data_IF_616281753917
#
_entry.id   IF_616281753917
#
_cell.length_a   1.000
_cell.length_b   1.000
_cell.length_c   1.000
_cell.angle_alpha   90.00
_cell.angle_beta   90.00
_cell.angle_gamma   90.00
#
_symmetry.space_group_name_H-M   'P 1'
#
loop_
_entity.id
_entity.type
_entity.pdbx_description
1 polymer ?
#
# COMPACT_ATOMS: atom_id res chain seq x y z
N UNK A 1 10.88 -18.46 26.72
CA UNK A 1 12.14 -19.51 25.70
C UNK A 1 13.31 -19.50 26.85
N UNK A 2 13.72 -20.72 27.29
CA UNK A 2 15.28 -20.91 28.03
C UNK A 2 16.12 -20.29 27.31
N UNK A 3 17.44 -19.92 28.13
CA UNK A 3 18.53 -19.17 26.88
C UNK A 3 19.32 -20.55 27.12
N UNK A 4 20.15 -20.27 26.46
CA UNK A 4 21.55 -21.05 26.32
C UNK A 4 22.12 -21.62 27.58
N UNK A 5 22.43 -23.03 27.66
CA UNK A 5 22.60 -23.84 29.07
C UNK A 5 24.03 -22.69 29.55
N UNK A 6 23.63 -22.66 30.52
CA UNK A 6 24.93 -21.81 31.32
C UNK A 6 24.91 -20.49 31.50
N UNK A 7 23.99 -19.63 30.34
CA UNK A 7 23.47 -17.98 30.71
C UNK A 7 22.45 -17.40 31.73
N UNK A 8 23.04 -16.60 32.08
CA UNK A 8 21.70 -15.76 33.00
C UNK A 8 20.61 -15.68 32.44
N UNK A 9 19.60 -15.43 33.54
CA UNK A 9 18.20 -15.42 32.92
C UNK A 9 17.95 -13.51 32.23
N UNK A 10 17.61 -13.43 30.76
CA UNK A 10 17.78 -12.13 30.16
C UNK A 10 16.29 -11.84 29.61
N UNK A 11 15.74 -10.95 30.99
CA UNK A 11 14.36 -10.63 30.54
C UNK A 11 14.42 -9.61 29.67
N UNK A 12 15.26 -8.55 29.14
CA UNK A 12 15.34 -7.72 28.13
C UNK A 12 14.84 -8.58 27.14
N UNK A 13 16.25 -8.98 26.44
CA UNK A 13 16.30 -9.91 25.31
C UNK A 13 14.65 -10.93 24.93
N UNK A 14 13.86 -11.34 26.06
CA UNK A 14 13.07 -12.15 25.89
C UNK A 14 11.65 -11.53 25.94
N UNK A 15 11.70 -10.11 26.15
CA UNK A 15 10.85 -9.23 26.17
C UNK A 15 10.82 -8.73 24.92
N UNK A 16 12.01 -8.29 23.76
CA UNK A 16 11.82 -7.88 22.52
C UNK A 16 11.78 -9.12 21.80
N UNK A 17 11.85 -10.37 22.02
CA UNK A 17 11.62 -11.28 21.19
C UNK A 17 10.33 -11.59 21.18
N UNK A 18 9.65 -11.80 22.47
CA UNK A 18 7.98 -11.88 22.42
C UNK A 18 7.30 -10.57 21.38
N UNK A 19 7.77 -9.72 21.74
CA UNK A 19 7.48 -8.11 20.83
C UNK A 19 7.65 -8.71 19.36
N UNK A 20 8.79 -9.25 18.77
CA UNK A 20 9.03 -9.82 17.37
C UNK A 20 8.10 -10.40 17.08
N UNK A 21 7.71 -11.73 17.75
CA UNK A 21 6.94 -12.46 17.35
C UNK A 21 5.15 -11.63 17.00
N UNK A 22 4.93 -11.35 18.06
CA UNK A 22 3.75 -10.28 18.13
C UNK A 22 3.51 -9.63 16.58
N UNK A 23 4.54 -9.08 16.80
CA UNK A 23 4.14 -7.92 15.42
C UNK A 23 4.78 -8.93 13.73
N UNK A 24 5.36 -9.78 13.97
CA UNK A 24 5.50 -10.30 12.94
C UNK A 24 3.91 -11.72 12.51
N UNK A 25 3.60 -11.68 13.40
CA UNK A 25 2.15 -12.74 13.43
C UNK A 25 0.91 -11.41 13.07
N UNK A 26 0.94 -10.51 13.42
CA UNK A 26 0.29 -9.15 13.07
C UNK A 26 -0.27 -9.39 11.54
N UNK A 27 0.98 -8.65 11.52
CA UNK A 27 1.59 -8.69 9.74
C UNK A 27 1.46 -9.85 9.13
N UNK A 28 1.23 -10.87 9.37
CA UNK A 28 1.35 -12.21 8.58
C UNK A 28 0.06 -12.33 8.34
N UNK A 29 -1.25 -12.35 9.60
CA UNK A 29 -2.28 -12.64 9.72
C UNK A 29 -3.08 -11.07 8.61
N UNK A 30 -2.80 -9.57 8.48
CA UNK A 30 -2.98 -9.10 7.76
C UNK A 30 -2.51 -9.39 5.72
N UNK A 31 -1.64 -9.94 5.77
CA UNK A 31 -0.91 -10.21 4.26
C UNK A 31 -1.93 -11.60 3.90
N UNK A 32 -2.35 -12.12 4.94
CA UNK A 32 -3.49 -13.41 4.60
C UNK A 32 -4.55 -13.10 4.34
N UNK A 33 -5.34 -11.96 4.86
CA UNK A 33 -6.37 -11.20 4.58
C UNK A 33 -6.09 -10.32 3.47
N UNK A 34 -5.48 -9.51 3.16
CA UNK A 34 -5.38 -8.85 1.87
C UNK A 34 -5.39 -10.30 0.66
N UNK A 35 -4.53 -11.39 1.24
CA UNK A 35 -4.59 -12.36 -0.25
C UNK A 35 -6.12 -13.09 0.04
N UNK A 36 -6.56 -13.28 0.75
CA UNK A 36 -7.98 -13.50 0.62
C UNK A 36 -8.89 -13.04 0.28
N UNK A 37 -8.79 -11.81 0.60
CA UNK A 37 -9.94 -10.19 0.04
C UNK A 37 -9.66 -10.82 -1.96
N UNK A 38 -8.30 -10.19 -2.10
CA UNK A 38 -8.23 -10.19 -3.39
C UNK A 38 -8.64 -12.12 -4.38
N UNK A 39 -8.01 -13.14 -3.83
CA UNK A 39 -9.03 -13.70 -3.99
C UNK A 39 -10.22 -13.88 -4.32
N UNK A 40 -11.29 -13.62 -3.51
CA UNK A 40 -12.61 -13.52 -3.38
C UNK A 40 -13.06 -12.41 -3.97
N UNK A 41 -12.73 -10.90 -3.91
CA UNK A 41 -13.16 -10.28 -4.38
C UNK A 41 -13.08 -9.69 -5.50
N UNK A 42 -11.27 -9.50 -6.15
CA UNK A 42 -10.90 -9.21 -7.24
C UNK A 42 -10.65 -10.34 -8.53
N UNK A 43 -10.71 -11.63 -8.17
CA UNK A 43 -10.26 -12.61 -9.04
C UNK A 43 -9.36 -12.41 -9.60
N UNK A 44 -7.81 -12.06 -9.10
CA UNK A 44 -6.77 -11.42 -10.11
C UNK A 44 -5.61 -10.92 -9.34
N UNK A 45 -4.54 -11.99 -8.86
CA UNK A 45 -3.42 -12.14 -8.14
C UNK A 45 -2.71 -10.76 -8.71
N UNK A 46 -1.56 -10.24 -8.88
CA UNK A 46 -0.36 -9.27 -9.25
C UNK A 46 0.38 -9.46 -8.79
N UNK A 47 1.67 -8.89 -9.49
CA UNK A 47 3.05 -8.52 -9.04
C UNK A 47 3.67 -8.29 -7.87
N UNK A 48 2.65 -7.13 -7.30
CA UNK A 48 2.66 -7.03 -5.80
C UNK A 48 2.18 -7.94 -4.49
N UNK A 49 1.35 -8.93 -5.20
CA UNK A 49 1.39 -10.03 -4.08
C UNK A 49 2.43 -10.89 -4.12
N UNK A 50 3.13 -11.15 -4.93
CA UNK A 50 4.15 -12.25 -5.05
C UNK A 50 5.02 -11.57 -4.17
N UNK A 51 5.94 -10.23 -4.62
CA UNK A 51 6.88 -9.50 -3.87
C UNK A 51 6.32 -9.21 -2.33
N UNK A 52 5.35 -8.98 -2.27
CA UNK A 52 4.78 -9.00 -0.56
C UNK A 52 4.82 -10.17 -0.08
N UNK A 53 4.55 -11.14 -0.40
CA UNK A 53 4.72 -12.77 0.04
C UNK A 53 6.23 -13.24 0.62
N UNK A 54 6.70 -12.49 -0.77
CA UNK A 54 8.68 -12.94 -0.44
C UNK A 54 8.94 -12.14 0.54
N UNK A 55 8.32 -10.52 0.82
CA UNK A 55 8.91 -10.15 2.00
C UNK A 55 8.57 -10.65 3.22
N UNK A 56 6.91 -11.06 3.51
CA UNK A 56 6.82 -12.15 4.60
C UNK A 56 7.50 -12.97 5.06
N UNK A 57 8.07 -13.89 4.25
CA UNK A 57 8.83 -15.02 4.16
C UNK A 57 9.82 -14.13 5.09
N UNK A 58 10.69 -13.38 4.62
CA UNK A 58 11.63 -12.90 4.82
C UNK A 58 11.80 -12.09 6.33
N UNK A 59 10.49 -11.68 6.43
CA UNK A 59 10.24 -11.31 8.04
C UNK A 59 10.38 -12.46 8.60
N UNK A 60 9.53 -13.57 8.63
CA UNK A 60 9.52 -15.01 9.47
C UNK A 60 10.86 -15.10 9.19
N UNK A 61 11.95 -15.39 8.30
CA UNK A 61 13.11 -15.57 8.60
C UNK A 61 13.89 -14.63 9.61
N UNK A 62 13.87 -13.56 9.70
CA UNK A 62 14.26 -12.25 10.54
C UNK A 62 14.11 -12.78 11.85
N UNK A 63 12.42 -12.79 12.23
CA UNK A 63 12.15 -13.02 13.63
C UNK A 63 12.79 -14.32 14.00
N UNK A 64 13.08 -15.43 13.26
CA UNK A 64 13.71 -16.92 13.93
C UNK A 64 15.33 -16.23 14.15
N UNK A 65 16.15 -15.55 13.03
CA UNK A 65 17.36 -14.62 13.81
C UNK A 65 16.90 -14.72 14.77
N UNK A 66 16.31 -13.08 15.22
CA UNK A 66 15.98 -12.80 16.49
C UNK A 66 16.43 -13.54 17.25
N UNK A 67 15.21 -14.68 16.67
CA UNK A 67 14.97 -15.16 18.55
C UNK A 67 16.15 -16.40 19.05
N UNK A 68 17.00 -16.88 18.10
CA UNK A 68 18.00 -17.29 17.74
C UNK A 68 19.36 -16.16 18.87
N UNK A 69 19.26 -14.92 17.81
CA UNK A 69 20.11 -14.14 18.34
C UNK A 69 19.90 -14.35 20.56
N UNK A 70 18.90 -13.82 20.89
CA UNK A 70 18.30 -13.60 21.89
C UNK A 70 18.67 -14.93 22.85
N UNK A 71 18.67 -16.00 22.21
CA UNK A 71 19.11 -17.51 22.78
C UNK A 71 19.98 -17.49 23.19
N UNK A 72 21.28 -16.77 22.29
CA UNK A 72 22.84 -16.78 22.66
C UNK A 72 23.00 -15.72 23.63
N UNK A 73 22.13 -15.20 24.15
CA UNK A 73 22.40 -14.23 25.00
C UNK A 73 22.51 -12.39 24.52
N UNK A 74 21.87 -12.15 23.21
CA UNK A 74 21.51 -11.02 23.08
C UNK A 74 20.58 -10.35 23.49
N UNK A 75 20.98 -9.22 24.24
CA UNK A 75 20.32 -8.44 25.38
C UNK A 75 21.09 -8.52 26.95
N UNK A 76 22.13 -9.16 27.09
CA UNK A 76 22.42 -9.24 28.28
C UNK A 76 23.91 -8.66 28.02
N UNK A 77 24.23 -7.81 29.00
CA UNK A 77 25.74 -7.31 29.30
C UNK A 77 27.01 -7.95 28.79
N UNK A 78 27.80 -7.19 27.99
CA UNK A 78 29.00 -8.01 27.47
C UNK A 78 29.34 -8.53 28.29
N UNK A 79 29.54 -8.58 29.85
CA UNK A 79 30.61 -9.03 30.46
C UNK A 79 30.06 -10.06 30.75
N UNK A 80 28.66 -10.76 31.15
CA UNK A 80 27.83 -11.76 31.57
C UNK A 80 27.91 -12.43 30.08
N UNK A 81 28.72 -12.34 29.03
CA UNK A 81 28.82 -13.53 27.96
C UNK A 81 29.78 -14.20 27.99
N UNK A 82 29.51 -15.68 27.78
CA UNK A 82 30.93 -15.83 26.95
C UNK A 82 31.21 -16.04 25.22
N UNK A 83 32.84 -16.08 25.48
CA UNK A 83 33.21 -15.58 23.90
C UNK A 83 32.22 -16.89 22.68
N UNK A 84 32.27 -17.87 23.46
CA UNK A 84 31.33 -19.16 21.84
C UNK A 84 30.35 -18.22 22.14
N UNK A 85 29.14 -18.15 23.02
CA UNK A 85 28.16 -17.47 22.65
C UNK A 85 28.02 -15.86 21.67
N UNK A 86 29.20 -15.31 22.04
CA UNK A 86 29.29 -14.02 21.35
C UNK A 86 29.71 -14.36 19.95
N UNK A 87 30.33 -15.12 19.20
CA UNK A 87 30.53 -15.81 18.32
C UNK A 87 29.07 -16.28 17.41
N UNK A 88 28.69 -17.01 18.26
CA UNK A 88 27.45 -17.50 17.67
C UNK A 88 26.09 -16.35 17.49
N UNK A 89 26.01 -15.51 18.54
CA UNK A 89 24.92 -14.54 18.31
C UNK A 89 25.47 -13.30 17.69
N UNK A 90 26.79 -13.29 17.02
CA UNK A 90 27.09 -12.37 16.13
C UNK A 90 27.00 -12.75 14.49
N UNK A 91 27.11 -14.49 13.90
CA UNK A 91 26.32 -15.20 13.17
C UNK A 91 25.26 -14.90 12.98
N UNK A 92 24.06 -15.27 14.18
CA UNK A 92 22.71 -15.00 13.85
C UNK A 92 22.55 -13.38 13.51
N UNK A 93 23.19 -12.23 13.80
CA UNK A 93 22.88 -11.08 13.76
C UNK A 93 23.50 -10.73 12.14
N UNK A 94 24.76 -11.36 11.83
CA UNK A 94 24.76 -10.97 10.70
C UNK A 94 23.93 -12.01 9.52
N UNK A 95 23.59 -12.64 9.46
CA UNK A 95 22.11 -13.45 8.58
C UNK A 95 21.06 -12.83 8.84
N UNK A 96 20.39 -11.94 9.47
CA UNK A 96 19.59 -11.33 10.13
C UNK A 96 19.86 -9.84 9.59
N UNK A 97 21.17 -9.36 9.24
CA UNK A 97 21.14 -7.83 8.74
C UNK A 97 20.87 -8.13 7.19
N UNK A 98 21.30 -9.32 6.57
CA UNK A 98 21.18 -9.61 5.53
C UNK A 98 19.55 -9.42 4.77
N UNK A 99 18.79 -10.66 5.63
CA UNK A 99 17.36 -10.52 5.44
C UNK A 99 16.61 -9.52 5.04
N UNK A 100 17.40 -8.91 6.38
CA UNK A 100 16.64 -7.08 6.55
C UNK A 100 16.76 -6.37 5.22
N UNK A 101 17.84 -6.26 5.10
CA UNK A 101 18.30 -5.47 3.47
C UNK A 101 17.31 -6.12 2.27
N UNK A 102 16.77 -7.32 2.29
CA UNK A 102 16.27 -7.94 1.54
C UNK A 102 14.38 -7.78 1.49
N UNK A 103 14.36 -7.94 2.81
CA UNK A 103 12.55 -8.13 3.22
C UNK A 103 12.62 -6.38 2.95
N UNK A 104 13.38 -5.59 3.67
CA UNK A 104 12.78 -4.11 3.49
C UNK A 104 12.88 -3.53 1.73
N UNK A 105 13.88 -4.04 0.86
CA UNK A 105 13.76 -3.47 -0.63
C UNK A 105 12.43 -4.56 -0.98
N UNK A 106 11.83 -5.69 -0.81
CA UNK A 106 10.90 -6.49 -1.23
C UNK A 106 9.91 -5.51 -1.22
N UNK A 107 9.81 -4.98 0.21
CA UNK A 107 8.27 -4.19 0.83
C UNK A 107 8.54 -2.91 0.02
N UNK A 108 9.29 -2.33 0.02
CA UNK A 108 9.66 -0.72 -1.07
C UNK A 108 9.01 -1.22 -2.44
N UNK A 109 9.58 -2.49 -3.04
CA UNK A 109 8.81 -2.70 -4.52
C UNK A 109 7.64 -2.95 -4.89
N UNK A 110 7.01 -3.89 -3.48
CA UNK A 110 5.81 -4.18 -3.34
C UNK A 110 4.77 -2.75 -2.94
N UNK A 111 5.03 -1.71 -2.47
CA UNK A 111 4.00 -1.00 -2.31
C UNK A 111 4.48 0.07 -3.88
N UNK A 112 5.32 0.46 -4.62
CA UNK A 112 5.54 1.04 -5.56
C UNK A 112 4.55 -0.07 -6.63
N UNK A 113 4.43 -0.96 -6.63
CA UNK A 113 4.10 -1.83 -7.63
C UNK A 113 2.22 -1.56 -7.44
N UNK A 114 2.12 -1.78 -6.10
CA UNK A 114 0.97 -1.01 -5.78
C UNK A 114 0.31 -0.04 -6.67
N UNK A 115 1.32 0.85 -6.17
CA UNK A 115 0.86 2.69 -6.65
C UNK A 115 1.00 2.19 -8.39
N UNK A 116 1.67 1.74 -9.07
CA UNK A 116 1.72 1.04 -10.36
C UNK A 116 0.30 0.87 -10.98
N UNK A 117 -0.34 -0.02 -9.98
CA UNK A 117 -2.00 -0.55 -10.38
C UNK A 117 -2.97 0.18 -10.13
N UNK A 118 -2.70 2.01 -9.14
CA UNK A 118 -3.93 2.72 -8.91
C UNK A 118 -3.80 4.08 -9.97
N UNK A 119 -2.53 3.73 -10.43
CA UNK A 119 -2.16 4.97 -11.00
C UNK A 119 -1.86 4.83 -12.94
N UNK A 120 -2.56 4.62 -13.51
CA UNK A 120 -2.28 4.32 -14.74
C UNK A 120 -1.46 4.58 -16.12
N UNK A 121 -1.38 6.12 -15.39
CA UNK A 121 -0.74 7.47 -15.98
C UNK A 121 0.70 6.87 -16.59
N UNK A 122 1.58 7.29 -17.94
CA UNK A 122 2.62 6.95 -18.89
C UNK A 122 3.83 7.59 -17.69
N UNK A 123 3.31 9.01 -17.77
CA UNK A 123 4.50 9.36 -17.22
C UNK A 123 4.65 8.88 -15.29
N UNK A 124 3.77 8.68 -14.84
CA UNK A 124 4.05 8.18 -13.41
C UNK A 124 4.69 6.34 -14.16
N UNK A 125 4.15 5.97 -14.80
CA UNK A 125 4.66 4.24 -14.93
C UNK A 125 6.09 4.75 -14.83
N UNK A 126 6.74 5.32 -16.06
CA UNK A 126 7.99 5.94 -16.07
C UNK A 126 8.59 6.20 -14.48
N UNK A 127 8.01 7.20 -13.61
CA UNK A 127 8.53 7.47 -12.51
C UNK A 127 8.85 6.10 -11.58
N UNK A 128 7.85 5.27 -11.98
CA UNK A 128 7.63 3.85 -10.83
C UNK A 128 8.88 2.97 -10.92
N UNK A 129 8.79 2.62 -12.16
CA UNK A 129 10.12 2.06 -12.81
C UNK A 129 11.48 2.21 -12.49
N UNK A 130 11.79 3.82 -12.79
CA UNK A 130 12.39 4.15 -12.50
C UNK A 130 13.09 4.10 -10.79
N UNK A 131 12.15 3.81 -9.86
CA UNK A 131 11.89 3.96 -8.62
C UNK A 131 12.58 2.50 -7.96
N UNK A 132 11.68 1.70 -8.72
CA UNK A 132 11.95 0.45 -9.09
C UNK A 132 13.43 -0.01 -8.96
N UNK A 133 14.20 0.24 -10.21
CA UNK A 133 15.44 0.69 -10.66
C UNK A 133 16.16 0.84 -9.15
N UNK A 134 15.82 2.36 -8.63
CA UNK A 134 16.68 2.65 -7.43
C UNK A 134 16.85 1.85 -6.69
N UNK A 135 15.60 1.19 -6.22
CA UNK A 135 15.65 0.39 -4.73
C UNK A 135 16.14 -1.10 -4.89
N UNK A 136 16.26 -1.75 -6.15
CA UNK A 136 16.79 -2.53 -6.52
C UNK A 136 18.43 -2.28 -6.67
N UNK A 137 19.03 -1.47 -6.69
CA UNK A 137 20.32 -0.90 -7.32
C UNK A 137 20.46 -0.69 -5.44
N UNK A 138 20.32 -0.20 -5.24
CA UNK A 138 20.37 0.24 -3.27
C UNK A 138 20.68 -1.23 -2.73
N UNK A 139 19.25 -1.92 -2.82
CA UNK A 139 19.64 -3.44 -2.02
C UNK A 139 20.54 -4.03 -2.62
N UNK A 140 20.68 -4.15 -3.72
CA UNK A 140 22.40 -5.42 -3.91
C UNK A 140 23.62 -4.42 -3.62
N UNK A 141 23.71 -3.13 -3.51
CA UNK A 141 24.96 -2.03 -3.09
C UNK A 141 25.05 -2.79 -1.41
N UNK A 142 23.53 -2.52 -0.84
CA UNK A 142 23.48 -2.88 0.63
C UNK A 142 24.09 -4.27 1.24
N UNK A 143 23.45 -5.15 0.09
CA UNK A 143 23.42 -6.71 0.36
C UNK A 143 25.22 -6.98 -0.01
N UNK A 144 25.75 -6.40 -0.96
CA UNK A 144 27.21 -6.75 -1.72
C UNK A 144 28.16 -6.42 -0.35
N UNK A 145 27.81 -5.07 0.42
CA UNK A 145 28.49 -4.68 1.13
C UNK A 145 28.82 -5.46 2.36
N UNK A 146 27.51 -5.48 3.04
CA UNK A 146 27.37 -6.18 4.21
C UNK A 146 27.81 -7.60 3.95
N UNK A 147 28.28 -7.71 2.50
CA UNK A 147 28.51 -9.57 2.58
C UNK A 147 30.35 -9.12 2.36
N UNK A 148 30.86 -8.11 1.82
CA UNK A 148 32.23 -7.81 1.93
C UNK A 148 32.36 -6.90 2.94
N UNK A 149 31.81 -6.84 3.99
CA UNK A 149 32.24 -5.59 4.97
C UNK A 149 33.38 -6.08 5.97
N UNK A 150 34.27 -7.60 6.01
CA UNK A 150 35.17 -7.68 6.12
C UNK A 150 36.10 -8.51 5.77
N UNK A 151 37.18 -8.20 5.62
CA UNK A 151 38.52 -9.66 4.62
C UNK A 151 39.39 -9.74 5.74
N UNK A 152 38.72 -11.54 6.35
CA UNK A 152 38.37 -12.67 5.69
C UNK A 152 36.74 -12.14 6.22
N UNK A 153 35.92 -12.84 5.23
CA UNK A 153 34.70 -12.65 5.82
C UNK A 153 34.05 -13.23 7.26
N UNK A 154 34.47 -14.10 7.96
CA UNK A 154 34.29 -14.78 9.18
C UNK A 154 34.61 -13.82 9.78
N UNK A 155 35.49 -12.65 9.88
CA UNK A 155 35.92 -12.13 11.04
C UNK A 155 34.75 -10.68 11.18
N UNK A 156 33.11 -11.05 10.38
CA UNK A 156 31.96 -10.29 10.82
C UNK A 156 31.74 -10.83 12.34
N UNK A 157 31.65 -11.90 12.39
CA UNK A 157 30.72 -12.69 13.57
C UNK A 157 31.89 -13.07 14.00
N UNK A 158 33.46 -13.38 13.94
CA UNK A 158 34.65 -13.77 14.36
C UNK A 158 35.79 -12.43 14.70
N UNK A 159 35.13 -11.58 15.77
CA UNK A 159 35.65 -10.53 16.41
C UNK A 159 37.13 -10.54 16.58
N UNK A 160 37.97 -11.90 17.01
CA UNK A 160 38.78 -12.27 17.50
C UNK A 160 40.26 -12.97 15.98
N UNK A 161 39.73 -12.88 15.15
CA UNK A 161 40.64 -13.18 13.67
C UNK A 161 41.07 -12.34 13.39
N UNK A 162 42.22 -12.31 12.63
CA UNK A 162 42.77 -11.40 12.01
C UNK A 162 42.76 -10.55 10.87
N UNK A 163 42.44 -9.48 10.84
CA UNK A 163 42.22 -8.77 9.27
C UNK A 163 41.54 -7.46 9.25
N UNK A 164 40.86 -6.92 8.38
CA UNK A 164 40.16 -5.68 8.07
C UNK A 164 38.84 -5.37 8.06
N UNK A 165 38.52 -4.77 8.52
CA UNK A 165 36.86 -4.44 8.16
C UNK A 165 36.44 -3.27 8.44
N UNK A 166 35.67 -2.84 7.61
CA UNK A 166 35.45 -1.29 7.15
C UNK A 166 34.73 -0.99 8.50
N UNK A 167 34.35 0.82 8.74
CA UNK A 167 33.93 0.70 9.75
C UNK A 167 32.59 0.76 9.58
N UNK A 168 32.06 0.08 10.44
CA UNK A 168 30.58 -0.84 10.79
C UNK A 168 29.64 0.55 10.70
N UNK A 169 30.34 1.84 11.35
CA UNK A 169 29.50 2.39 12.00
C UNK A 169 28.70 3.42 10.79
N UNK A 170 30.06 3.89 9.71
CA UNK A 170 30.12 4.51 8.92
C UNK A 170 28.87 4.13 7.62
N UNK A 171 29.09 2.86 7.90
CA UNK A 171 28.20 1.77 6.48
C UNK A 171 26.64 1.95 6.94
N UNK A 172 26.54 1.68 8.38
CA UNK A 172 25.37 1.67 8.92
C UNK A 172 24.90 3.28 8.83
N UNK A 173 25.32 4.18 8.68
CA UNK A 173 24.72 5.44 8.64
C UNK A 173 24.22 5.72 6.87
N UNK A 174 25.68 5.14 6.15
CA UNK A 174 24.98 5.60 4.83
C UNK A 174 24.06 4.28 4.60
N UNK A 175 23.67 3.29 4.84
CA UNK A 175 22.66 2.31 4.25
C UNK A 175 21.34 3.25 5.01
N UNK A 176 21.14 3.81 6.72
CA UNK A 176 20.45 4.31 6.66
C UNK A 176 19.64 5.90 5.96
N UNK A 177 20.67 6.70 5.44
CA UNK A 177 20.59 7.49 4.60
C UNK A 177 19.72 6.75 3.50
N UNK A 178 20.54 6.16 3.06
CA UNK A 178 20.20 5.81 1.34
C UNK A 178 18.37 5.47 1.43
N UNK A 179 18.04 4.06 3.05
CA UNK A 179 16.73 4.13 3.42
C UNK A 179 15.73 5.07 3.33
N UNK A 180 16.18 5.95 4.15
CA UNK A 180 15.68 8.08 4.30
C UNK A 180 15.36 8.20 2.53
N UNK A 181 16.02 8.02 2.09
CA UNK A 181 15.79 8.83 0.49
C UNK A 181 15.18 7.95 0.01
N UNK A 182 15.36 6.50 0.16
CA UNK A 182 14.02 6.10 -0.94
C UNK A 182 12.72 5.92 -0.27
N UNK A 183 12.92 6.14 1.41
CA UNK A 183 11.06 6.30 1.83
C UNK A 183 10.50 7.88 1.27
N UNK A 184 11.37 8.93 1.43
CA UNK A 184 10.88 9.93 0.60
C UNK A 184 10.42 10.29 -0.51
N UNK A 185 11.23 9.43 -1.77
CA UNK A 185 10.78 9.22 -2.72
C UNK A 185 9.46 8.35 -2.79
N UNK A 186 8.99 7.31 -2.09
CA UNK A 186 7.79 6.47 -1.95
C UNK A 186 6.68 7.57 -2.06
N UNK A 187 6.91 8.17 -0.55
CA UNK A 187 6.25 9.16 0.01
C UNK A 187 5.77 10.54 -0.86
N UNK A 188 6.27 10.85 -1.71
CA UNK A 188 6.60 12.35 -2.57
C UNK A 188 5.92 11.80 -4.25
N UNK A 189 5.82 10.31 -4.55
CA UNK A 189 5.42 9.58 -5.75
C UNK A 189 3.92 10.31 -5.44
N UNK A 190 3.33 9.75 -4.97
CA UNK A 190 1.81 9.86 -4.82
C UNK A 190 1.32 10.87 -4.53
N UNK A 191 2.00 12.20 -3.95
CA UNK A 191 1.27 13.41 -3.34
C UNK A 191 1.14 13.95 -5.48
N UNK A 192 2.53 14.20 -5.71
CA UNK A 192 2.16 15.06 -6.51
C UNK A 192 1.02 14.63 -7.87
N UNK A 193 0.84 13.33 -7.96
CA UNK A 193 0.11 13.14 -8.73
C UNK A 193 -1.85 13.23 -7.97
N UNK A 194 -1.66 13.33 -6.75
CA UNK A 194 -2.92 13.62 -5.91
C UNK A 194 -3.35 14.74 -6.50
N UNK A 195 -2.87 16.32 -6.07
CA UNK A 195 -2.70 17.14 -6.18
C UNK A 195 -3.15 17.72 -7.59
N UNK A 196 -2.87 16.60 -8.54
CA UNK A 196 -3.18 17.35 -10.16
C UNK A 196 -4.11 16.27 -10.75
N UNK A 197 -4.50 15.05 -9.90
CA UNK A 197 -5.95 14.33 -10.80
C UNK A 197 -6.97 14.16 -9.52
N UNK A 198 -8.37 14.84 -10.04
CA UNK A 198 -9.72 14.66 -9.44
C UNK A 198 -9.97 13.15 -9.55
N UNK A 199 -9.53 13.14 -8.18
CA UNK A 199 -9.81 11.37 -7.74
C UNK A 199 -11.14 11.21 -6.42
N UNK A 200 -12.07 10.48 -6.67
CA UNK A 200 -13.12 10.31 -5.91
C UNK A 200 -12.67 10.31 -4.09
N UNK A 201 -13.13 10.89 -2.95
CA UNK A 201 -12.75 10.87 -1.95
C UNK A 201 -12.75 9.64 -1.23
N UNK A 202 -13.11 8.43 -1.55
CA UNK A 202 -13.03 7.08 -1.31
C UNK A 202 -11.50 6.43 -1.30
N UNK A 203 -11.47 6.69 -2.97
CA UNK A 203 -9.54 6.41 -3.37
C UNK A 203 -8.88 7.76 -2.87
N UNK A 204 -8.95 8.93 -2.78
CA UNK A 204 -8.09 9.75 -1.98
C UNK A 204 -7.81 9.79 -0.33
N UNK A 205 -8.56 8.61 0.34
CA UNK A 205 -8.96 8.39 1.67
C UNK A 205 -7.74 7.26 1.77
N UNK A 206 -7.49 6.80 0.68
CA UNK A 206 -6.76 5.54 1.16
C UNK A 206 -5.67 5.70 0.80
N UNK A 207 -5.61 6.45 0.22
CA UNK A 207 -3.67 6.98 -0.74
C UNK A 207 -3.30 7.92 0.45
N UNK A 208 -3.90 8.86 1.41
CA UNK A 208 -3.58 9.73 2.75
C UNK A 208 -3.29 8.59 3.49
N UNK A 209 -4.01 7.25 3.71
CA UNK A 209 -3.63 6.68 4.87
C UNK A 209 -2.30 5.49 4.80
N UNK A 210 -2.08 5.40 3.43
CA UNK A 210 -0.73 4.49 3.66
C UNK A 210 0.10 5.58 3.56
N UNK A 211 0.00 6.87 2.98
CA UNK A 211 1.14 7.94 2.81
C UNK A 211 1.09 8.31 4.50
N UNK A 212 0.56 8.55 5.05
CA UNK A 212 0.41 8.70 6.86
C UNK A 212 1.47 7.37 7.60
N UNK A 213 1.17 6.46 7.00
CA UNK A 213 2.02 5.29 7.14
C UNK A 213 3.57 5.26 6.70
N UNK A 214 3.56 5.61 5.75
CA UNK A 214 4.99 6.35 5.32
C UNK A 214 5.88 6.77 6.21
N UNK A 215 5.20 7.95 6.18
CA UNK A 215 6.21 9.00 7.31
C UNK A 215 6.11 8.40 8.61
N UNK A 216 5.31 8.06 9.42
CA UNK A 216 5.19 6.87 10.46
C UNK A 216 6.83 5.97 9.75
N UNK A 217 7.02 5.05 9.04
CA UNK A 217 7.86 4.08 8.87
C UNK A 217 9.52 4.99 8.99
N UNK A 218 9.02 5.94 8.44
CA UNK A 218 10.36 6.98 8.39
C UNK A 218 11.06 7.43 9.26
N UNK A 219 9.84 8.12 10.18
CA UNK A 219 10.06 8.55 11.46
C UNK A 219 10.64 7.55 12.51
N UNK A 220 10.21 6.23 12.55
CA UNK A 220 11.07 5.16 12.68
C UNK A 220 12.34 4.78 12.29
N UNK A 221 12.30 4.88 11.19
CA UNK A 221 14.07 5.25 10.67
C UNK A 221 14.92 6.16 11.15
N UNK A 222 14.80 7.16 10.82
CA UNK A 222 15.14 8.39 11.90
C UNK A 222 15.40 8.47 13.22
N UNK A 223 14.74 7.54 14.21
CA UNK A 223 14.75 7.62 15.75
C UNK A 223 15.94 6.67 15.77
N UNK A 224 15.83 5.18 14.91
CA UNK A 224 16.89 4.71 14.85
C UNK A 224 18.20 4.66 14.88
N UNK A 225 18.37 6.15 13.75
CA UNK A 225 19.50 6.67 13.29
C UNK A 225 20.56 7.67 14.39
N UNK A 226 19.48 7.99 15.17
CA UNK A 226 19.80 8.87 16.53
C UNK A 226 20.42 8.32 17.46
N UNK A 227 19.38 7.05 17.95
CA UNK A 227 19.76 6.14 19.22
C UNK A 227 21.58 5.30 18.66
N UNK A 228 22.02 5.13 17.36
CA UNK A 228 23.05 4.27 16.66
C UNK A 228 24.02 5.41 17.44
N UNK A 229 23.98 6.68 17.53
CA UNK A 229 25.39 7.32 17.55
C UNK A 229 26.35 7.13 18.80
N UNK A 230 25.36 6.62 19.79
CA UNK A 230 26.27 6.82 20.67
C UNK A 230 26.36 5.32 21.53
N UNK A 231 25.79 4.27 20.79
CA UNK A 231 26.24 3.10 20.72
C UNK A 231 27.54 2.58 20.49
N UNK A 232 28.38 3.34 19.85
CA UNK A 232 29.50 2.93 19.14
C UNK A 232 30.94 3.58 20.24
N UNK A 233 30.20 3.81 21.41
CA UNK A 233 31.31 4.68 22.34
C UNK A 233 31.31 3.54 23.63
N UNK A 234 30.53 2.24 23.74
CA UNK A 234 29.90 2.42 25.18
C UNK A 234 30.19 0.49 25.27
N UNK A 235 31.04 0.20 26.49
CA UNK A 235 31.34 -0.66 26.86
C UNK A 235 30.35 -2.03 26.87
N UNK A 236 28.96 -1.88 27.09
CA UNK A 236 28.01 -2.81 26.55
C UNK A 236 27.10 -2.63 24.81
N UNK A 237 27.95 -2.70 24.52
CA UNK A 237 27.55 -3.31 22.71
C UNK A 237 26.69 -3.81 22.54
N UNK A 238 26.94 -5.54 22.78
CA UNK A 238 25.59 -6.49 23.01
C UNK A 238 24.14 -6.10 23.39
N UNK A 239 24.19 -5.52 24.44
CA UNK A 239 22.67 -4.60 25.02
C UNK A 239 22.07 -3.90 24.57
N UNK A 240 22.59 -3.05 23.69
CA UNK A 240 21.90 -1.95 22.81
C UNK A 240 22.04 -1.92 21.60
N UNK A 241 22.99 -3.01 21.02
CA UNK A 241 22.72 -3.84 19.76
C UNK A 241 21.13 -4.91 19.55
N UNK A 242 21.27 -5.63 20.73
CA UNK A 242 19.59 -6.45 20.66
C UNK A 242 18.40 -4.86 20.51
N UNK A 243 18.53 -4.16 21.33
CA UNK A 243 17.92 -2.76 21.11
C UNK A 243 17.50 -2.36 19.58
N UNK A 244 18.31 -1.97 18.95
CA UNK A 244 18.30 -1.74 17.86
C UNK A 244 18.12 -2.52 16.73
N UNK A 245 18.69 -4.16 16.85
CA UNK A 245 17.79 -4.68 15.93
C UNK A 245 16.33 -5.21 16.15
N UNK A 246 15.78 -4.64 17.37
CA UNK A 246 14.72 -4.94 17.61
C UNK A 246 13.88 -3.53 17.28
N UNK A 247 14.31 -2.07 16.46
CA UNK A 247 14.01 -1.29 15.81
C UNK A 247 13.52 -1.95 14.33
N UNK A 248 15.08 -2.88 14.05
CA UNK A 248 14.55 -3.40 12.62
C UNK A 248 13.72 -4.32 11.91
N UNK A 249 13.88 -5.18 13.10
CA UNK A 249 12.31 -5.59 12.77
C UNK A 249 10.96 -5.20 12.63
N UNK A 250 10.82 -4.50 14.02
CA UNK A 250 9.51 -3.42 13.90
C UNK A 250 9.22 -2.74 12.92
N UNK A 251 10.23 -2.00 11.81
CA UNK A 251 10.55 -1.70 10.29
C UNK A 251 9.89 -2.26 9.56
N UNK A 252 10.39 -3.78 9.51
CA UNK A 252 10.03 -4.54 8.04
C UNK A 252 8.44 -5.00 8.80
N UNK A 253 7.80 -5.18 9.58
CA UNK A 253 7.00 -5.67 9.88
C UNK A 253 5.77 -4.56 10.23
N UNK A 254 5.69 -3.60 10.26
CA UNK A 254 5.17 -2.33 10.11
C UNK A 254 5.38 -1.48 8.64
N UNK A 255 6.21 -1.69 7.70
CA UNK A 255 6.48 -1.82 6.41
C UNK A 255 5.16 -2.62 5.66
N UNK A 256 5.32 -3.90 5.86
CA UNK A 256 4.42 -5.22 5.53
C UNK A 256 2.81 -5.16 6.00
N UNK A 257 2.40 -4.42 7.20
CA UNK A 257 1.61 -4.12 7.38
C UNK A 257 0.98 -2.98 6.69
N UNK A 258 1.90 -1.81 6.53
CA UNK A 258 1.51 -0.45 5.47
C UNK A 258 1.22 -1.20 4.35
N UNK A 259 2.02 -1.77 3.80
CA UNK A 259 1.46 -2.51 2.43
C UNK A 259 0.59 -3.41 2.23
N UNK A 260 0.01 -4.09 3.17
CA UNK A 260 -1.17 -4.75 3.13
C UNK A 260 -2.67 -3.97 3.37
N UNK A 261 -2.47 -2.83 4.14
CA UNK A 261 -4.24 -1.93 4.27
C UNK A 261 -4.35 -1.36 3.24
N UNK A 262 -4.14 -0.71 2.18
CA UNK A 262 -4.88 0.09 1.49
C UNK A 262 -5.34 -1.38 0.63
N UNK A 263 -5.42 -2.27 0.46
CA UNK A 263 -6.64 -3.03 -0.14
C UNK A 263 -7.63 -3.85 0.81
N UNK A 264 -7.01 -3.64 2.04
CA UNK A 264 -7.97 -4.51 2.97
C UNK A 264 -9.20 -2.82 3.26
N UNK A 265 -8.84 -1.75 3.01
CA UNK A 265 -10.12 -0.99 3.20
C UNK A 265 -11.17 -0.98 2.61
N UNK A 266 -11.22 -1.49 1.27
CA UNK A 266 -12.47 -1.83 0.64
C UNK A 266 -13.46 -3.18 1.50
N UNK A 267 -13.03 -4.22 1.71
CA UNK A 267 -14.00 -4.65 2.60
C UNK A 267 -14.18 -4.21 4.17
N UNK A 268 -13.56 -3.71 4.47
CA UNK A 268 -13.67 -3.09 6.20
C UNK A 268 -14.47 -2.05 5.88
N UNK A 269 -14.37 -1.48 4.78
CA UNK A 269 -15.81 -0.55 4.61
C UNK A 269 -16.94 -0.97 4.63
N UNK A 270 -16.65 -2.32 4.20
CA UNK A 270 -18.00 -3.30 3.74
C UNK A 270 -18.81 -3.98 5.23
N UNK A 271 -17.66 -4.39 6.00
CA UNK A 271 -18.11 -4.99 7.26
C UNK A 271 -18.05 -4.22 8.15
N UNK A 272 -18.17 -2.86 8.29
CA UNK A 272 -18.09 -1.98 9.48
C UNK A 272 -18.90 -0.83 8.94
N UNK A 273 -20.08 -0.60 8.34
CA UNK A 273 -20.84 0.45 7.66
C UNK A 273 -20.75 1.60 8.78
N UNK A 274 -20.89 1.20 10.45
CA UNK A 274 -20.85 2.06 11.15
C UNK A 274 -19.84 2.39 11.88
N UNK A 275 -18.75 1.95 11.51
CA UNK A 275 -17.23 3.07 11.66
C UNK A 275 -17.44 4.15 11.15
N UNK A 276 -17.60 3.53 9.49
CA UNK A 276 -16.83 4.31 8.30
C UNK A 276 -18.59 5.29 7.60
N UNK A 277 -19.25 5.26 8.37
CA UNK A 277 -20.69 5.27 8.09
C UNK A 277 -20.57 6.90 7.64
N UNK A 278 -20.39 6.85 6.06
CA UNK A 278 -20.99 7.83 5.35
C UNK A 278 -22.44 7.21 5.31
N UNK A 279 -23.32 8.31 5.78
CA UNK A 279 -25.13 7.94 5.58
C UNK A 279 -25.24 8.07 4.32
N UNK A 280 -25.62 7.26 3.89
CA UNK A 280 -26.33 7.04 2.60
C UNK A 280 -27.57 7.90 2.91
N UNK A 281 -27.50 9.18 2.54
CA UNK A 281 -28.75 10.14 2.39
C UNK A 281 -29.46 9.42 1.70
N UNK A 282 -30.48 8.77 2.41
CA UNK A 282 -31.61 7.98 1.55
C UNK A 282 -32.47 9.02 1.09
N UNK A 283 -32.34 9.31 -0.54
CA UNK A 283 -32.95 10.89 -0.92
C UNK A 283 -34.12 10.19 -0.94
N UNK A 284 -34.96 10.55 -0.03
CA UNK A 284 -36.85 10.89 0.18
C UNK A 284 -37.00 11.55 -1.29
N UNK A 285 -37.47 10.77 -2.49
CA UNK A 285 -37.89 11.02 -3.09
C UNK A 285 -39.60 11.82 -2.80
N UNK A 286 -39.36 12.98 -2.27
CA UNK A 286 -40.84 13.17 -2.32
C UNK A 286 -41.33 13.96 -3.72
N UNK A 287 -41.70 12.93 -4.63
CA UNK A 287 -42.75 13.37 -5.50
C UNK A 287 -43.61 14.61 -5.54
N UNK A 288 -43.48 15.68 -5.68
CA UNK A 288 -44.20 16.84 -5.87
C UNK A 288 -44.82 16.94 -7.40
N UNK A 289 -46.01 15.88 -7.53
CA UNK A 289 -46.87 16.10 -8.46
C UNK A 289 -47.81 16.91 -7.98
N UNK A 290 -47.72 18.07 -8.14
CA UNK A 290 -48.99 19.06 -8.03
C UNK A 290 -49.85 19.51 -9.96
N UNK A 291 -50.58 18.58 -10.35
CA UNK A 291 -51.01 19.40 -11.73
C UNK A 291 -52.29 19.67 -11.50
N UNK A 292 -52.16 20.81 -11.85
CA UNK A 292 -52.66 22.35 -11.99
C UNK A 292 -54.11 21.95 -12.94
N UNK A 293 -55.59 21.22 -11.96
CA UNK A 293 -56.69 21.05 -12.55
C UNK A 293 -57.03 22.61 -13.01
N UNK A 294 -56.81 22.84 -13.94
CA UNK A 294 -57.81 24.62 -15.04
C UNK A 294 -58.90 23.80 -15.41
N UNK A 295 -60.26 24.15 -14.27
CA UNK A 295 -61.60 24.31 -14.65
C UNK A 295 -62.29 25.57 -16.02
N UNK A 296 -62.29 25.06 -16.74
CA UNK A 296 -63.33 25.42 -17.94
C UNK A 296 -64.40 24.68 -18.28
N UNK A 297 -65.51 25.51 -18.14
CA UNK A 297 -67.25 25.01 -18.78
C UNK A 297 -67.34 25.28 -20.24
N UNK A 298 -68.34 25.02 -20.60
CA UNK A 298 -68.84 24.88 -21.72
C UNK A 298 -69.32 23.14 -22.82
N UNK A 299 -70.72 24.18 -23.17
CA UNK A 299 -71.55 23.12 -23.59
C UNK A 299 -71.43 22.34 -24.89
N UNK A 300 -72.40 20.83 -25.19
CA UNK A 300 -72.85 21.34 -26.90
C UNK A 300 -72.69 19.40 -27.31
N UNK A 301 -73.93 19.40 -27.51
CA UNK A 301 -74.17 18.37 -28.15
C UNK A 301 -73.65 17.32 -29.15
N UNK A 302 -74.34 15.66 -28.74
CA UNK A 302 -74.33 14.76 -29.62
C UNK A 302 -73.78 13.85 -30.33
N UNK A 303 -74.18 12.30 -29.95
CA UNK A 303 -74.41 11.38 -30.64
C UNK A 303 -73.96 11.16 -32.21
N UNK A 304 -73.62 9.56 -32.50
CA UNK A 304 -73.63 8.63 -31.60
C UNK A 304 -72.61 7.33 -32.56
N UNK A 305 -72.66 5.79 -32.14
CA UNK A 305 -72.54 4.84 -32.50
C UNK A 305 -71.20 4.28 -32.83
N UNK A 306 -70.20 2.85 -32.93
CA UNK A 306 -71.54 1.80 -32.99
C UNK A 306 -70.83 0.49 -32.24
N UNK A 307 -71.85 -0.21 -31.86
CA UNK A 307 -71.27 -2.00 -30.88
C UNK A 307 -70.60 -2.72 -32.29
N UNK A 308 -69.88 -3.57 -31.54
CA UNK A 308 -69.46 -5.12 -31.59
C UNK A 308 -69.66 -5.89 -30.48
N UNK A 309 -70.50 -6.49 -30.34
CA UNK A 309 -70.77 -7.95 -29.86
C UNK A 309 -69.97 -8.69 -29.62
N UNK A 310 -70.29 -9.72 -28.93
CA UNK A 310 -69.60 -11.39 -28.30
C UNK A 310 -69.32 -11.79 -27.44
N UNK A 311 -70.42 -11.71 -26.26
CA UNK A 311 -70.13 -12.80 -25.24
C UNK A 311 -70.35 -14.21 -25.70
N UNK A 312 -69.77 -15.42 -25.59
CA UNK A 312 -70.24 -15.92 -23.68
C UNK A 312 -69.27 -16.60 -22.66
N UNK A 313 -69.70 -16.43 -21.53
CA UNK A 313 -70.41 -16.65 -20.25
C UNK A 313 -69.30 -18.16 -19.79
N UNK A 314 -69.41 -18.04 -18.61
CA UNK A 314 -68.01 -19.18 -18.20
C UNK A 314 -68.50 -20.44 -17.41
N UNK A 315 -67.80 -21.20 -16.81
CA UNK A 315 -68.25 -21.33 -15.71
C UNK A 315 -67.27 -21.42 -14.51
N UNK A 316 -67.65 -21.15 -12.99
CA UNK A 316 -67.05 -20.81 -11.85
C UNK A 316 -67.02 -22.22 -11.23
N UNK A 317 -65.33 -22.28 -10.82
CA UNK A 317 -65.19 -23.13 -9.80
C UNK A 317 -64.12 -22.05 -8.44
N UNK A 318 -64.44 -22.38 -7.34
CA UNK A 318 -63.17 -22.18 -6.04
C UNK A 318 -62.21 -23.24 -6.54
N UNK A 319 -60.95 -22.50 -5.90
CA UNK A 319 -59.90 -22.97 -5.04
C UNK A 319 -58.79 -23.07 -5.28
N UNK A 320 -57.77 -21.82 -4.54
CA UNK A 320 -56.79 -22.42 -3.84
C UNK A 320 -55.34 -22.31 -4.76
N UNK A 321 -54.40 -21.63 -4.39
CA UNK A 321 -52.77 -21.78 -4.79
C UNK A 321 -52.06 -22.02 -6.03
N UNK A 322 -51.14 -20.74 -5.64
CA UNK A 322 -49.57 -20.96 -6.50
C UNK A 322 -49.40 -20.82 -7.62
N UNK A 323 -48.74 -19.30 -8.51
CA UNK A 323 -48.23 -19.13 -9.46
C UNK A 323 -47.49 -20.11 -9.94
N UNK A 324 -47.74 -20.72 -11.40
CA UNK A 324 -46.47 -21.16 -11.63
C UNK A 324 -46.20 -20.12 -13.35
N UNK A 325 -45.13 -19.96 -13.16
CA UNK A 325 -44.13 -20.39 -14.53
C UNK A 325 -44.90 -19.47 -16.20
N UNK A 326 -44.22 -18.33 -16.29
CA UNK A 326 -43.67 -18.49 -17.80
C UNK A 326 -42.42 -18.02 -18.00
N UNK A 327 -41.70 -19.77 -18.31
CA UNK A 327 -40.16 -19.16 -19.32
C UNK A 327 -40.55 -18.76 -20.77
N UNK A 328 -39.52 -18.22 -21.54
CA UNK A 328 -39.44 -17.91 -22.60
C UNK A 328 -40.52 -17.65 -23.83
N UNK A 329 -39.74 -16.08 -24.00
CA UNK A 329 -39.74 -15.72 -25.81
C UNK A 329 -38.76 -14.77 -26.16
N UNK A 330 -37.86 -14.65 -26.69
CA UNK A 330 -36.82 -13.48 -26.97
C UNK A 330 -37.09 -12.18 -27.38
N UNK A 331 -36.53 -11.42 -26.87
CA UNK A 331 -36.22 -10.22 -27.76
C UNK A 331 -35.00 -9.61 -27.16
N UNK A 332 -33.77 -9.15 -27.59
CA UNK A 332 -32.67 -8.45 -26.94
C UNK A 332 -33.13 -7.78 -26.60
N UNK A 333 -32.75 -6.70 -25.21
CA UNK A 333 -32.89 -5.07 -24.93
C UNK A 333 -31.79 -4.92 -25.57
N UNK A 334 -31.42 -4.02 -26.96
CA UNK A 334 -30.75 -2.94 -26.97
C UNK A 334 -31.06 -1.82 -26.37
N UNK A 335 -29.71 -1.07 -25.67
CA UNK A 335 -30.10 0.48 -25.13
C UNK A 335 -29.16 0.84 -25.40
N UNK A 336 -30.15 2.01 -26.59
CA UNK A 336 -29.28 3.09 -27.02
C UNK A 336 -29.22 4.77 -26.12
N UNK A 337 -27.82 4.64 -25.70
CA UNK A 337 -27.53 5.56 -25.08
C UNK A 337 -27.27 7.13 -25.65
N UNK A 338 -28.42 7.71 -26.12
CA UNK A 338 -27.94 8.99 -26.49
C UNK A 338 -26.87 10.18 -25.47
N UNK A 339 -25.54 10.03 -25.95
CA UNK A 339 -24.60 11.16 -24.96
C UNK A 339 -24.56 12.65 -25.62
N UNK A 340 -25.62 13.25 -24.65
CA UNK A 340 -25.00 15.04 -25.71
C UNK A 340 -23.54 15.32 -24.74
N UNK A 341 -22.93 15.80 -25.95
CA UNK A 341 -21.66 16.31 -25.03
C UNK A 341 -21.92 18.00 -25.05
N UNK A 342 -22.03 18.30 -24.12
CA UNK A 342 -21.99 19.60 -23.75
C UNK A 342 -20.65 20.71 -23.59
N UNK A 343 -20.28 20.89 -25.01
CA UNK A 343 -18.63 21.66 -24.83
C UNK A 343 -18.56 23.10 -23.88
N UNK A 344 -18.30 23.41 -22.75
CA UNK A 344 -18.28 24.64 -22.21
C UNK A 344 -17.09 25.37 -22.89
N UNK A 345 -16.71 26.25 -23.77
CA UNK A 345 -15.86 26.79 -24.28
C UNK A 345 -15.33 27.72 -23.45
N UNK A 346 -14.27 27.45 -22.55
CA UNK A 346 -13.29 28.20 -21.92
C UNK A 346 -13.04 29.31 -22.42
N UNK A 347 -13.45 30.71 -22.25
CA UNK A 347 -13.01 31.80 -23.31
C UNK A 347 -11.47 32.08 -22.97
N UNK A 348 -10.99 31.80 -24.52
CA UNK A 348 -9.69 32.55 -24.69
C UNK A 348 -10.06 33.45 -25.89
N UNK A 349 -10.20 34.26 -25.78
CA UNK A 349 -10.45 35.59 -26.41
C UNK A 349 -10.78 37.04 -25.99
N UNK A 350 -9.70 37.70 -25.03
CA UNK A 350 -9.94 38.86 -24.80
C UNK A 350 -8.25 39.52 -24.77
N UNK A 351 -7.03 38.63 -24.94
CA UNK A 351 -5.82 39.46 -24.92
C UNK A 351 -5.44 39.63 -26.91
N UNK A 352 -6.24 39.23 -27.39
CA UNK A 352 -5.89 39.46 -29.00
C UNK A 352 -6.33 40.37 -30.10
N UNK A 353 -6.94 41.63 -29.13
CA UNK A 353 -7.38 42.24 -29.61
C UNK A 353 -6.85 44.56 -29.93
N UNK A 354 -5.48 44.16 -29.09
CA UNK A 354 -4.95 45.05 -29.67
C UNK A 354 -3.50 45.40 -30.01
N UNK A 355 -3.15 44.73 -30.94
CA UNK A 355 -2.24 44.75 -32.16
C UNK A 355 -3.00 45.11 -33.11
N UNK A 356 -2.60 46.57 -33.80
CA UNK A 356 -2.81 47.10 -34.73
C UNK A 356 -1.89 46.55 -36.24
N UNK A 357 -2.53 46.56 -37.58
CA UNK A 357 -1.55 45.88 -38.42
C UNK A 357 -0.78 47.02 -38.72
N UNK A 358 0.48 46.62 -39.10
CA UNK A 358 1.85 47.00 -40.00
C UNK A 358 1.98 46.06 -41.62
N UNK A 359 1.76 46.49 -42.23
CA UNK A 359 1.60 46.59 -43.29
C UNK A 359 3.43 46.06 -43.75
N UNK A 360 3.80 44.74 -43.98
CA UNK A 360 5.63 44.42 -44.55
C UNK A 360 5.55 43.62 -45.50
N UNK A 361 5.20 44.28 -46.45
CA UNK A 361 5.64 42.84 -47.88
C UNK A 361 7.06 42.23 -47.75
N UNK A 362 6.71 41.08 -47.86
CA UNK A 362 8.17 40.68 -47.83
C UNK A 362 8.48 39.55 -49.34
N UNK A 363 9.14 40.42 -49.87
CA UNK A 363 9.73 40.05 -51.40
C UNK A 363 10.96 38.73 -50.66
N UNK A 364 10.77 37.51 -51.80
CA UNK A 364 12.03 36.55 -52.16
C UNK A 364 12.88 36.84 -52.85
N UNK A 365 14.20 37.49 -52.08
CA UNK A 365 15.28 37.45 -52.96
C UNK A 365 16.51 36.44 -52.44
N UNK A 366 17.29 35.86 -53.23
CA UNK A 366 18.18 34.61 -53.42
C UNK A 366 19.27 35.98 -53.44
N UNK A 367 20.54 35.00 -53.43
CA UNK A 367 22.09 35.54 -53.81
C UNK A 367 22.67 36.31 -52.70
N UNK A 368 23.74 36.09 -52.26
CA UNK A 368 25.31 35.29 -52.14
C UNK A 368 26.01 35.06 -51.34
#
# INVERSE_FOLDING_TARGET
MKTAAGLPPNPHGQRLAHVSIIMCTIAGFLVICRLLVRFLVHRRTGWDDYTLIISLALAIGMTVCFNMEVYYGMGLHTKQLDAHNKVLAFEWLWVAQLLYKFANGMTKITIVLLYLRIFPTRKFKILAWSVIGYVVAYCTAAVCTSIWQCDPIEKAWKKTLPGHCIDIGKLWYANSVLTIVADLVLIAMPVNQIVRLKLPLSQKLGLIFVFSLGVFVMACTIIRCVMLGPTTSQKDSVYYQAESNSWTFLEVDVSIICASLPLLKTPLQRLLPQIFGMKSSSAKSDGYYHGNAQKSSGRGAAIPMNNRAGRPRGPYSDAASDEEQILESGAGIMKTTKVTLEYEEAEITKDLADRKPRNGTFDFGLQS
#
